data_IF_431962410660
#
_entry.id   IF_431962410660
#
_cell.length_a   1.000
_cell.length_b   1.000
_cell.length_c   1.000
_cell.angle_alpha   90.00
_cell.angle_beta   90.00
_cell.angle_gamma   90.00
#
_symmetry.space_group_name_H-M   'P 1'
#
loop_
_entity.id
_entity.type
_entity.pdbx_description
1 polymer ?
#
# COMPACT_ATOMS: atom_id res chain seq x y z
N UNK A 1 -20.41 40.21 -8.65
CA UNK A 1 -18.82 40.01 -8.31
C UNK A 1 -19.20 38.47 -7.90
N UNK A 2 -18.63 37.60 -8.92
CA UNK A 2 -18.66 36.31 -8.84
C UNK A 2 -17.35 35.98 -7.70
N UNK A 3 -17.61 35.51 -6.85
CA UNK A 3 -16.54 35.24 -5.94
C UNK A 3 -15.73 33.72 -6.43
N UNK A 4 -14.43 33.61 -7.78
CA UNK A 4 -14.28 32.15 -7.75
C UNK A 4 -13.69 31.34 -6.56
N UNK A 5 -14.35 30.73 -5.85
CA UNK A 5 -13.51 29.57 -4.72
C UNK A 5 -12.78 28.97 -5.38
N UNK A 6 -11.61 29.55 -5.46
CA UNK A 6 -9.93 28.30 -5.27
C UNK A 6 -10.58 27.07 -4.76
N UNK A 7 -10.24 26.16 -5.53
CA UNK A 7 -10.64 24.91 -4.47
C UNK A 7 -9.22 24.47 -3.47
N UNK A 8 -9.98 24.60 -2.33
CA UNK A 8 -9.18 24.31 -0.81
C UNK A 8 -8.97 22.68 -1.18
N UNK A 9 -8.12 22.42 -2.15
CA UNK A 9 -8.03 21.17 -1.73
C UNK A 9 -7.15 20.70 -0.23
N UNK A 10 -7.75 20.11 0.62
CA UNK A 10 -7.41 19.61 1.58
C UNK A 10 -6.28 18.96 1.47
N UNK A 11 -4.89 18.91 2.68
CA UNK A 11 -3.42 18.95 2.49
C UNK A 11 -3.52 17.25 2.52
N UNK A 12 -4.32 16.93 2.63
CA UNK A 12 -4.77 14.53 2.66
C UNK A 12 -5.06 14.24 1.53
N UNK A 13 -5.92 15.32 0.72
CA UNK A 13 -6.23 14.86 -1.16
C UNK A 13 -4.69 15.24 -2.14
N UNK A 14 -4.06 16.38 -1.68
CA UNK A 14 -3.22 16.69 -2.05
C UNK A 14 -1.96 15.56 -2.74
N UNK A 15 -1.76 14.47 -1.44
CA UNK A 15 -0.57 13.59 -1.80
C UNK A 15 -1.31 12.43 -2.34
N UNK A 16 -2.80 12.25 -3.16
CA UNK A 16 -3.19 11.47 -4.14
C UNK A 16 -2.79 11.97 -5.27
N UNK A 17 -3.09 13.26 -5.66
CA UNK A 17 -2.47 13.59 -6.60
C UNK A 17 -1.24 12.84 -7.76
N UNK A 18 -1.53 12.59 -9.01
CA UNK A 18 -0.74 12.23 -9.89
C UNK A 18 -0.14 12.70 -11.19
N UNK A 19 1.44 12.63 -10.98
CA UNK A 19 2.79 13.41 -11.92
C UNK A 19 3.13 12.31 -12.27
N UNK A 20 2.94 11.54 -13.76
CA UNK A 20 3.63 10.47 -14.48
C UNK A 20 5.20 11.10 -14.57
N UNK A 21 5.43 11.91 -15.29
CA UNK A 21 6.39 13.17 -15.33
C UNK A 21 7.54 12.68 -14.68
N UNK A 22 7.34 13.47 -13.46
CA UNK A 22 8.09 13.61 -12.00
C UNK A 22 8.41 12.45 -11.50
N UNK A 23 7.28 11.07 -11.57
CA UNK A 23 7.31 9.54 -10.67
C UNK A 23 8.39 9.25 -11.82
N UNK A 24 8.57 9.09 -13.23
CA UNK A 24 9.14 8.30 -13.75
C UNK A 24 10.49 8.48 -13.70
N UNK A 25 10.88 10.28 -13.51
CA UNK A 25 12.23 10.62 -12.80
C UNK A 25 12.61 9.96 -11.82
N UNK A 26 11.77 10.26 -10.88
CA UNK A 26 12.34 9.54 -9.65
C UNK A 26 12.46 8.13 -9.92
N UNK A 27 11.81 7.71 -10.59
CA UNK A 27 11.89 5.99 -10.46
C UNK A 27 13.00 5.39 -11.08
N UNK A 28 13.48 6.42 -12.37
CA UNK A 28 14.82 6.28 -13.05
C UNK A 28 16.44 6.80 -12.13
N UNK A 29 15.76 7.52 -11.31
CA UNK A 29 17.31 8.36 -10.70
C UNK A 29 17.30 7.27 -9.13
N UNK A 30 15.69 6.20 -8.86
CA UNK A 30 16.11 5.44 -7.86
C UNK A 30 16.97 5.79 -6.16
N UNK A 31 17.21 7.00 -5.73
CA UNK A 31 17.83 7.74 -4.80
C UNK A 31 18.06 6.62 -4.03
N UNK A 32 17.11 5.82 -3.39
CA UNK A 32 16.87 4.77 -2.22
C UNK A 32 18.03 3.82 -2.60
N UNK A 33 18.39 3.35 -3.67
CA UNK A 33 19.41 2.36 -3.99
C UNK A 33 20.75 2.74 -3.57
N UNK A 34 21.13 4.54 -3.28
CA UNK A 34 22.69 5.04 -2.46
C UNK A 34 22.44 5.43 -1.38
N UNK A 35 21.10 5.55 -0.71
CA UNK A 35 20.78 5.83 0.71
C UNK A 35 19.53 4.64 1.29
N UNK A 36 20.41 3.85 1.96
CA UNK A 36 19.16 2.97 2.57
C UNK A 36 18.22 4.12 3.68
N UNK A 37 18.62 5.13 4.50
CA UNK A 37 17.39 5.90 4.81
C UNK A 37 16.70 6.89 4.35
N UNK A 38 16.73 6.84 2.99
CA UNK A 38 16.43 7.96 1.79
C UNK A 38 14.61 7.71 2.25
N UNK A 39 14.07 7.07 2.58
CA UNK A 39 12.61 7.51 2.86
C UNK A 39 12.53 7.88 4.57
N UNK A 40 12.04 8.53 4.89
CA UNK A 40 11.66 8.94 6.31
C UNK A 40 10.72 8.80 7.12
N UNK A 41 9.46 9.00 6.21
CA UNK A 41 7.47 9.04 6.18
C UNK A 41 6.77 8.47 5.20
N UNK A 42 6.08 7.92 6.11
CA UNK A 42 4.72 7.02 4.93
C UNK A 42 3.94 7.85 5.46
N UNK A 43 3.14 7.97 4.62
CA UNK A 43 1.49 8.75 3.82
C UNK A 43 0.55 7.15 3.75
N UNK A 44 -0.50 7.16 4.49
CA UNK A 44 -1.17 6.17 4.37
C UNK A 44 -2.33 6.67 3.95
N UNK A 45 -3.23 6.20 2.60
CA UNK A 45 -4.84 6.20 2.71
C UNK A 45 -5.70 5.92 3.34
N UNK A 46 -6.89 6.87 4.15
CA UNK A 46 -8.16 6.09 4.93
C UNK A 46 -8.44 4.89 4.69
N UNK A 47 -8.21 4.08 3.01
CA UNK A 47 -9.14 3.24 2.62
C UNK A 47 -8.04 2.03 2.90
N UNK A 48 -6.77 2.25 2.72
CA UNK A 48 -5.66 1.30 2.81
C UNK A 48 -5.93 0.74 4.14
N UNK A 49 -6.02 2.06 5.31
CA UNK A 49 -5.67 1.45 7.14
C UNK A 49 -7.36 0.91 7.27
N UNK A 50 -8.25 1.27 6.36
CA UNK A 50 -9.79 0.46 6.74
C UNK A 50 -9.61 -1.11 6.35
N UNK A 51 -9.05 -1.07 4.70
CA UNK A 51 -8.67 -2.89 4.46
C UNK A 51 -7.83 -3.76 5.35
N UNK A 52 -6.88 -2.74 5.77
CA UNK A 52 -5.50 -3.38 6.61
C UNK A 52 -6.40 -4.13 8.15
N UNK A 53 -7.05 -2.93 8.59
CA UNK A 53 -7.59 -3.41 9.70
C UNK A 53 -9.47 -4.23 9.95
N UNK A 54 -10.04 -4.59 8.16
CA UNK A 54 -11.06 -4.96 8.35
C UNK A 54 -9.99 -6.53 8.07
N UNK A 55 -8.72 -6.80 7.61
CA UNK A 55 -7.91 -7.53 7.19
C UNK A 55 -7.45 -8.33 8.59
N UNK A 56 -6.78 -7.93 9.23
CA UNK A 56 -6.41 -7.77 10.69
C UNK A 56 -7.62 -8.53 11.63
N UNK A 57 -8.77 -8.04 11.73
CA UNK A 57 -10.38 -8.31 12.27
C UNK A 57 -10.50 -9.76 11.89
N UNK A 58 -10.06 -9.86 10.76
CA UNK A 58 -10.85 -11.18 10.20
C UNK A 58 -9.94 -12.49 10.65
N UNK A 59 -8.72 -12.47 11.16
CA UNK A 59 -7.77 -12.79 11.36
C UNK A 59 -8.21 -13.04 12.85
N UNK A 60 -8.22 -12.40 13.78
CA UNK A 60 -8.64 -12.57 15.22
C UNK A 60 -9.77 -13.31 14.98
N UNK A 61 -10.88 -12.98 14.25
CA UNK A 61 -12.36 -13.90 14.01
C UNK A 61 -11.57 -15.17 14.23
N UNK A 62 -11.05 -15.50 12.68
CA UNK A 62 -10.90 -16.94 12.51
C UNK A 62 -10.05 -17.61 13.47
N UNK A 63 -9.10 -17.46 14.35
CA UNK A 63 -8.92 -17.74 15.37
C UNK A 63 -9.22 -17.75 16.35
N UNK A 64 -10.30 -16.97 16.98
CA UNK A 64 -11.36 -17.61 17.89
C UNK A 64 -11.92 -18.38 17.13
N UNK A 65 -12.46 -18.12 16.14
CA UNK A 65 -13.83 -19.45 15.58
C UNK A 65 -13.07 -20.66 15.67
N UNK A 66 -11.93 -20.70 15.52
CA UNK A 66 -11.02 -22.16 15.52
C UNK A 66 -10.69 -22.77 16.70
N UNK A 67 -11.14 -21.59 17.80
CA UNK A 67 -10.85 -22.41 19.23
C UNK A 67 -9.77 -22.03 19.96
N UNK A 68 -8.45 -21.01 19.46
CA UNK A 68 -7.77 -20.72 19.81
C UNK A 68 -7.20 -19.58 19.47
N UNK A 69 -5.72 -18.86 19.28
CA UNK A 69 -5.53 -17.46 19.53
C UNK A 69 -5.65 -16.86 17.99
N UNK A 70 -5.29 -15.33 17.77
CA UNK A 70 -5.78 -14.56 16.78
C UNK A 70 -4.93 -15.49 15.75
N UNK A 71 -5.01 -15.34 14.75
CA UNK A 71 -4.07 -16.01 13.54
C UNK A 71 -3.61 -14.12 12.73
N UNK A 72 -2.22 -14.97 12.50
CA UNK A 72 -1.27 -13.82 11.80
C UNK A 72 -1.78 -13.82 10.43
N UNK A 73 -1.51 -12.51 9.79
CA UNK A 73 -2.13 -12.24 8.54
C UNK A 73 -1.13 -11.21 8.11
N UNK A 74 -1.34 -11.63 6.35
CA UNK A 74 -0.32 -10.77 5.81
C UNK A 74 -1.28 -10.56 4.46
N UNK A 75 -0.10 -9.36 3.69
CA UNK A 75 -0.87 -8.62 3.00
C UNK A 75 -0.19 -7.34 1.84
N UNK A 76 0.03 -7.17 0.89
CA UNK A 76 0.54 -6.50 0.04
C UNK A 76 -0.12 -5.00 0.33
N UNK A 77 0.72 -4.40 0.37
CA UNK A 77 0.68 -2.90 0.14
C UNK A 77 0.73 -2.20 -1.53
N UNK A 78 0.08 -1.57 -1.85
CA UNK A 78 0.11 -0.97 -3.27
C UNK A 78 0.24 0.97 -2.95
N UNK A 79 1.55 1.59 -3.56
CA UNK A 79 1.98 2.57 -3.23
C UNK A 79 2.65 3.19 -4.38
N UNK A 80 3.32 4.52 -4.19
CA UNK A 80 4.52 5.08 -5.09
C UNK A 80 5.08 6.33 -3.99
N UNK A 81 6.47 6.65 -3.92
CA UNK A 81 6.97 7.92 -3.83
C UNK A 81 6.36 8.57 -3.89
N UNK A 82 6.14 9.73 -3.04
CA UNK A 82 5.66 10.77 -3.32
C UNK A 82 6.81 12.04 -4.91
N UNK A 83 5.52 12.45 -5.23
CA UNK A 83 6.12 13.29 -6.97
C UNK A 83 6.69 14.61 -5.84
N UNK A 84 6.04 15.49 -5.18
CA UNK A 84 6.58 16.51 -4.46
C UNK A 84 7.40 16.30 -3.09
N UNK A 85 7.21 15.63 -2.39
CA UNK A 85 8.23 15.00 -0.86
C UNK A 85 9.03 13.52 -1.27
N UNK A 86 9.85 13.28 -2.53
CA UNK A 86 10.43 12.49 -2.41
C UNK A 86 10.91 11.47 -1.67
N UNK A 87 10.96 11.74 -0.03
CA UNK A 87 11.33 11.01 0.97
C UNK A 87 10.37 10.17 1.60
N UNK A 88 9.08 10.63 1.26
CA UNK A 88 7.76 10.01 1.98
C UNK A 88 7.22 9.03 0.78
N UNK A 89 7.02 8.37 0.92
CA UNK A 89 5.92 6.70 0.80
C UNK A 89 4.24 6.87 0.50
N UNK A 90 4.02 6.93 -0.59
CA UNK A 90 2.47 7.01 -0.24
C UNK A 90 1.76 5.82 -0.38
N UNK A 91 1.33 5.08 0.65
CA UNK A 91 0.71 3.83 0.18
C UNK A 91 -0.94 4.33 -0.11
N UNK A 92 -1.70 3.93 -1.10
CA UNK A 92 -2.90 4.16 -2.01
C UNK A 92 -3.76 3.04 -1.62
N UNK A 93 -3.29 2.02 -1.75
CA UNK A 93 -4.02 0.46 -1.29
C UNK A 93 -3.53 -0.44 -0.39
N UNK A 94 -3.91 -1.35 0.09
CA UNK A 94 -3.63 -2.54 0.81
C UNK A 94 -4.72 -3.97 0.09
N UNK A 95 -4.14 -4.71 0.15
CA UNK A 95 -4.64 -6.12 -0.27
C UNK A 95 -4.80 -7.50 0.39
N UNK A 96 -5.05 -7.89 1.12
CA UNK A 96 -5.01 -9.19 1.72
C UNK A 96 -4.24 -10.57 0.85
N UNK A 97 -3.39 -11.14 1.39
CA UNK A 97 -2.45 -12.60 0.59
C UNK A 97 -3.65 -13.77 1.48
N UNK A 98 -3.49 -14.62 0.72
CA UNK A 98 -4.33 -16.05 1.28
C UNK A 98 -3.21 -16.46 2.40
N UNK A 99 -2.35 -16.16 3.43
CA UNK A 99 -1.47 -16.24 4.08
C UNK A 99 -1.72 -16.35 5.53
N UNK A 100 -1.88 -17.68 6.09
CA UNK A 100 -2.06 -17.51 7.79
C UNK A 100 0.03 -18.09 8.45
N UNK A 101 -0.01 -16.16 8.84
CA UNK A 101 1.27 -16.32 9.29
C UNK A 101 1.35 -16.85 10.60
N UNK A 102 2.91 -17.46 11.03
CA UNK A 102 3.57 -17.49 12.15
C UNK A 102 4.83 -16.52 12.58
N UNK A 103 4.85 -16.04 13.85
CA UNK A 103 5.75 -15.02 14.26
C UNK A 103 7.19 -15.01 13.19
N UNK A 104 7.66 -16.34 13.25
CA UNK A 104 8.93 -16.45 12.48
C UNK A 104 8.82 -17.75 11.35
N UNK A 105 8.00 -17.40 10.44
CA UNK A 105 7.80 -18.54 9.40
C UNK A 105 7.02 -17.60 8.53
N UNK A 106 7.62 -16.84 7.43
CA UNK A 106 7.25 -16.46 6.41
C UNK A 106 6.94 -17.40 5.60
N UNK A 107 5.25 -18.06 4.91
CA UNK A 107 5.20 -18.64 3.59
C UNK A 107 4.75 -17.99 2.99
N UNK A 108 5.51 -16.90 2.24
CA UNK A 108 5.69 -16.48 1.21
C UNK A 108 5.78 -16.88 -0.21
N UNK A 109 6.80 -18.12 -0.32
CA UNK A 109 6.89 -19.09 -1.08
C UNK A 109 6.42 -20.09 -1.65
N UNK A 110 5.02 -20.11 -1.37
CA UNK A 110 4.30 -21.02 -1.63
C UNK A 110 3.49 -21.04 -3.02
N UNK A 111 3.75 -21.59 -4.06
CA UNK A 111 3.05 -21.30 -5.19
C UNK A 111 1.93 -20.46 -5.33
N UNK A 112 1.35 -21.02 -4.91
CA UNK A 112 -0.69 -20.53 -4.53
C UNK A 112 -0.29 -18.71 -4.50
N UNK A 113 0.32 -18.47 -3.55
CA UNK A 113 0.58 -17.09 -2.68
C UNK A 113 1.09 -16.29 -4.04
N UNK A 114 2.34 -16.55 -4.55
CA UNK A 114 3.10 -16.29 -5.11
C UNK A 114 2.18 -16.27 -6.93
N UNK A 115 1.67 -17.05 -7.25
CA UNK A 115 0.34 -16.64 -8.46
C UNK A 115 -0.91 -16.00 -7.92
N UNK A 116 -1.00 -16.03 -6.92
CA UNK A 116 -2.02 -14.55 -6.38
C UNK A 116 -1.43 -13.65 -6.64
N UNK A 117 0.04 -12.92 -5.92
CA UNK A 117 0.45 -11.95 -6.08
C UNK A 117 0.66 -11.71 -7.39
N UNK A 118 1.23 -12.15 -8.36
CA UNK A 118 1.23 -11.69 -10.14
C UNK A 118 -0.13 -11.67 -10.68
N UNK A 119 -0.90 -12.46 -10.15
CA UNK A 119 -2.55 -11.84 -11.03
C UNK A 119 -3.43 -10.97 -10.39
N UNK A 120 -2.87 -10.47 -8.72
CA UNK A 120 -3.41 -9.57 -8.27
C UNK A 120 -2.67 -7.98 -9.27
N UNK A 121 -1.25 -8.38 -9.41
CA UNK A 121 -0.37 -7.21 -9.82
C UNK A 121 -0.82 -7.40 -11.68
N UNK A 122 -0.82 -7.52 -12.47
CA UNK A 122 -1.53 -8.09 -13.62
C UNK A 122 -2.75 -7.30 -13.31
N UNK A 123 -3.81 -7.65 -12.60
CA UNK A 123 -5.44 -7.09 -12.62
C UNK A 123 -5.05 -5.62 -11.95
N UNK A 124 -3.87 -5.06 -11.24
CA UNK A 124 -4.24 -3.18 -10.37
C UNK A 124 -3.09 -2.71 -11.50
N UNK A 125 -1.92 -3.43 -12.77
CA UNK A 125 -1.85 -2.62 -13.79
C UNK A 125 -3.27 -2.38 -14.55
N UNK A 126 -4.02 -2.94 -14.99
CA UNK A 126 -4.61 -2.52 -15.98
C UNK A 126 -5.83 -1.73 -15.68
N UNK A 127 -6.20 -1.59 -14.29
CA UNK A 127 -6.97 -0.78 -13.52
C UNK A 127 -6.51 0.77 -12.56
N UNK A 128 -5.02 0.76 -12.82
CA UNK A 128 -4.30 1.80 -12.16
C UNK A 128 -3.37 2.11 -12.74
N UNK A 129 -2.91 3.44 -13.05
CA UNK A 129 -1.97 3.67 -14.10
C UNK A 129 -0.78 4.27 -13.12
N UNK A 130 -0.93 4.14 -11.76
CA UNK A 130 0.35 5.01 -10.50
C UNK A 130 1.39 3.86 -10.51
#
# INVERSE_FOLDING_TARGET
ETVEMEPSTHVADANYSFDAEKLNKLKKEAPWMRDPKYIQKVALSPSAIMKMMMHCQSGVAKGLKKGGNPIEVMGMLMGRPDHDTPRTLVITDAFPLPIEGFETRVIADDAGVVNHMIALGECLEKTRKE
#
